data_IF_594049292975
#
_entry.id   IF_594049292975
#
_cell.length_a   1.000
_cell.length_b   1.000
_cell.length_c   1.000
_cell.angle_alpha   90.00
_cell.angle_beta   90.00
_cell.angle_gamma   90.00
#
_symmetry.space_group_name_H-M   'P 1'
#
loop_
_entity.id
_entity.type
_entity.pdbx_description
1 polymer ?
#
# COMPACT_ATOMS: atom_id res chain seq x y z
N UNK A 1 -6.26 58.05 -15.35
CA UNK A 1 -7.12 56.63 -14.58
C UNK A 1 -6.95 55.39 -15.68
N UNK A 2 -6.33 55.38 -16.91
CA UNK A 2 -6.72 53.98 -17.76
C UNK A 2 -5.18 53.18 -17.47
N UNK A 3 -4.37 54.04 -17.33
CA UNK A 3 -2.59 53.39 -17.54
C UNK A 3 -2.54 52.55 -16.35
N UNK A 4 -3.38 53.00 -14.87
CA UNK A 4 -2.82 52.26 -13.76
C UNK A 4 -3.98 50.91 -13.64
N UNK A 5 -5.07 50.90 -14.10
CA UNK A 5 -6.04 49.28 -15.00
C UNK A 5 -5.22 48.36 -15.66
N UNK A 6 -4.45 49.85 -16.64
CA UNK A 6 -3.52 48.33 -17.54
C UNK A 6 -2.53 47.60 -16.90
N UNK A 7 -1.79 48.69 -16.34
CA UNK A 7 -0.19 47.95 -15.65
C UNK A 7 -0.86 46.81 -14.71
N UNK A 8 -1.96 46.87 -13.59
CA UNK A 8 -2.46 46.09 -12.61
C UNK A 8 -3.04 44.73 -13.59
N UNK A 9 -3.54 44.99 -14.90
CA UNK A 9 -4.02 43.87 -15.86
C UNK A 9 -2.58 43.08 -16.45
N UNK A 10 -1.95 43.64 -16.88
CA UNK A 10 -0.57 43.23 -17.16
C UNK A 10 0.41 42.54 -16.29
N UNK A 11 0.43 42.61 -14.59
CA UNK A 11 1.02 42.22 -13.80
C UNK A 11 -0.40 41.08 -13.20
N UNK A 12 -1.03 41.19 -13.22
CA UNK A 12 -1.95 40.01 -13.21
C UNK A 12 -1.78 38.86 -14.17
N UNK A 13 -1.72 39.13 -15.62
CA UNK A 13 -1.21 38.32 -16.88
C UNK A 13 -0.12 37.64 -16.49
N UNK A 14 0.94 38.08 -15.47
CA UNK A 14 2.55 38.00 -15.02
C UNK A 14 2.01 36.90 -14.41
N UNK A 15 1.23 36.69 -13.60
CA UNK A 15 0.64 35.96 -12.22
C UNK A 15 0.18 34.67 -13.03
N UNK A 16 0.01 34.40 -13.92
CA UNK A 16 -0.86 33.11 -14.57
C UNK A 16 0.21 32.33 -15.21
N UNK A 17 1.35 33.25 -15.43
CA UNK A 17 3.07 32.07 -16.10
C UNK A 17 3.73 31.72 -15.06
N UNK A 18 3.40 31.84 -13.90
CA UNK A 18 4.49 31.45 -12.66
C UNK A 18 4.42 29.53 -12.84
N UNK A 19 5.10 28.91 -13.57
CA UNK A 19 4.98 27.14 -12.97
C UNK A 19 5.03 27.01 -12.00
N UNK A 20 3.96 26.58 -11.19
CA UNK A 20 4.15 25.84 -10.22
C UNK A 20 4.51 24.35 -10.09
N UNK A 21 5.59 24.20 -9.49
CA UNK A 21 6.04 22.73 -9.32
C UNK A 21 4.98 22.00 -8.66
N UNK A 22 4.14 20.83 -9.78
CA UNK A 22 3.74 20.08 -8.77
C UNK A 22 4.33 19.00 -8.20
N UNK A 23 4.42 18.83 -6.93
CA UNK A 23 5.33 17.48 -6.39
C UNK A 23 4.16 16.27 -6.70
N UNK A 24 4.91 15.31 -7.99
CA UNK A 24 4.47 14.14 -7.67
C UNK A 24 4.54 13.55 -6.50
N UNK A 25 3.80 12.76 -5.76
CA UNK A 25 4.27 12.58 -4.32
C UNK A 25 4.62 10.71 -4.32
N UNK A 26 6.12 10.79 -3.27
CA UNK A 26 7.19 9.78 -3.93
C UNK A 26 6.63 8.13 -3.08
N UNK A 27 5.02 8.36 -2.90
CA UNK A 27 5.35 7.11 -2.10
C UNK A 27 4.96 5.77 -2.60
N UNK A 28 5.89 5.62 -4.33
CA UNK A 28 5.98 4.54 -4.69
C UNK A 28 7.22 4.53 -5.46
N UNK A 29 8.49 5.40 -4.54
CA UNK A 29 9.65 5.48 -5.29
C UNK A 29 10.57 4.13 -4.98
N UNK A 30 10.35 3.32 -4.15
CA UNK A 30 10.76 2.31 -3.66
C UNK A 30 9.73 1.30 -3.75
N UNK A 31 10.83 0.03 -4.56
CA UNK A 31 10.11 -1.68 -5.10
C UNK A 31 11.05 -2.18 -4.17
N UNK A 32 10.13 -2.99 -3.54
CA UNK A 32 10.78 -4.41 -2.98
C UNK A 32 9.93 -5.28 -3.80
N UNK A 33 10.25 -6.69 -4.50
CA UNK A 33 9.69 -7.33 -5.01
C UNK A 33 10.51 -8.77 -4.94
N UNK A 34 10.15 -10.42 -5.25
CA UNK A 34 10.44 -10.88 -5.16
C UNK A 34 11.96 -11.38 -5.63
N UNK A 35 12.49 -12.56 -5.16
CA UNK A 35 14.13 -12.62 -5.08
C UNK A 35 14.85 -11.50 -4.74
N UNK A 36 14.62 -11.27 -3.42
CA UNK A 36 15.22 -9.86 -2.93
C UNK A 36 15.70 -9.34 -3.70
N UNK A 37 14.63 -8.96 -4.20
CA UNK A 37 15.15 -7.77 -5.38
C UNK A 37 14.40 -6.25 -5.55
N UNK A 38 14.81 -5.25 -5.82
CA UNK A 38 14.35 -4.18 -5.86
C UNK A 38 14.24 -2.98 -6.37
N UNK A 39 14.06 -2.00 -6.55
CA UNK A 39 14.19 -0.82 -7.26
C UNK A 39 13.96 0.32 -6.71
N UNK A 40 14.76 1.64 -6.86
CA UNK A 40 14.88 2.64 -6.53
C UNK A 40 14.35 3.70 -7.67
N UNK A 41 13.83 4.42 -7.99
CA UNK A 41 13.16 5.48 -8.11
C UNK A 41 13.52 7.14 -8.50
N UNK A 42 14.25 7.18 -6.96
CA UNK A 42 14.66 8.98 -6.51
C UNK A 42 15.13 9.54 -7.14
N UNK A 43 16.00 8.98 -7.67
CA UNK A 43 17.33 9.75 -8.94
C UNK A 43 16.59 9.94 -10.11
N UNK A 44 15.49 9.64 -10.22
CA UNK A 44 14.79 9.99 -11.77
C UNK A 44 14.82 9.09 -12.99
N UNK A 45 16.15 7.82 -12.57
CA UNK A 45 16.21 6.82 -13.59
C UNK A 45 16.49 5.34 -12.25
N UNK A 46 15.95 3.90 -12.53
CA UNK A 46 15.59 3.21 -11.57
C UNK A 46 17.11 2.72 -11.57
N UNK A 47 17.23 2.90 -9.86
CA UNK A 47 18.32 1.74 -9.36
C UNK A 47 17.92 0.69 -8.56
N UNK A 48 19.14 -0.59 -8.95
CA UNK A 48 18.71 -1.69 -8.31
C UNK A 48 19.02 -1.87 -6.75
N UNK A 49 18.00 -2.38 -6.38
CA UNK A 49 18.32 -2.48 -4.53
C UNK A 49 18.46 -4.83 -4.46
N UNK A 50 19.45 -4.85 -3.63
CA UNK A 50 19.30 -6.12 -3.33
C UNK A 50 19.40 -6.63 -2.10
N UNK A 51 19.01 -5.32 -1.30
CA UNK A 51 19.00 -6.02 0.41
C UNK A 51 17.77 -6.22 0.57
N UNK A 52 16.75 -6.95 -0.10
CA UNK A 52 15.12 -6.81 0.30
C UNK A 52 14.80 -8.20 0.86
N UNK A 53 13.92 -8.52 1.61
CA UNK A 53 14.16 -9.84 2.21
C UNK A 53 12.29 -10.79 1.43
N UNK A 54 11.98 -10.07 0.67
CA UNK A 54 10.80 -10.72 -0.30
C UNK A 54 11.38 -11.80 -1.34
N UNK A 55 10.79 -13.26 -0.49
CA UNK A 55 11.01 -14.37 -1.61
C UNK A 55 9.51 -15.02 -1.94
N UNK A 56 8.88 -14.69 -2.68
CA UNK A 56 7.83 -14.10 -3.38
C UNK A 56 7.94 -14.90 -4.72
N UNK A 57 7.05 -15.06 -5.40
CA UNK A 57 7.58 -14.97 -7.03
C UNK A 57 6.02 -14.46 -7.35
N UNK A 58 4.65 -14.13 -6.91
CA UNK A 58 3.37 -13.08 -7.31
C UNK A 58 3.45 -12.36 -6.64
N UNK A 59 2.27 -12.34 -5.26
CA UNK A 59 1.81 -10.58 -5.05
C UNK A 59 3.18 -10.45 -3.80
N UNK A 60 2.99 -9.04 -3.93
CA UNK A 60 3.61 -8.37 -2.91
C UNK A 60 3.63 -7.15 -3.02
N UNK A 61 3.90 -5.84 -2.16
CA UNK A 61 3.43 -4.80 -1.96
C UNK A 61 4.52 -3.60 -1.21
N UNK A 62 4.69 -2.46 -1.81
CA UNK A 62 5.79 -1.77 -1.09
C UNK A 62 5.23 -0.42 -0.48
N UNK A 63 5.47 0.25 0.41
CA UNK A 63 5.19 1.49 0.61
C UNK A 63 6.40 2.65 1.09
N UNK A 64 6.09 3.94 0.28
CA UNK A 64 7.39 4.62 0.33
C UNK A 64 6.49 6.06 1.36
N UNK A 65 7.33 7.20 2.32
CA UNK A 65 6.68 8.12 2.39
C UNK A 65 6.68 9.19 1.36
N UNK A 66 5.74 10.66 1.69
CA UNK A 66 5.75 11.56 0.75
C UNK A 66 7.29 11.73 -0.03
N UNK A 67 8.45 11.78 0.94
CA UNK A 67 9.98 12.27 0.20
C UNK A 67 10.72 10.78 -0.46
N UNK A 68 9.62 9.79 -0.21
CA UNK A 68 10.50 8.88 -1.46
C UNK A 68 11.25 7.61 -0.39
N UNK A 69 11.50 7.81 0.88
CA UNK A 69 12.09 6.73 1.68
C UNK A 69 11.08 5.58 1.87
N UNK A 70 11.81 4.40 2.07
CA UNK A 70 10.91 2.99 2.57
C UNK A 70 10.25 3.72 3.67
N UNK A 71 9.06 3.20 4.26
CA UNK A 71 8.20 2.71 5.35
C UNK A 71 8.39 0.79 5.99
N UNK A 72 7.99 0.26 4.73
CA UNK A 72 7.64 -0.92 4.89
C UNK A 72 7.08 -1.58 3.51
N UNK A 73 7.18 -3.02 3.50
CA UNK A 73 6.84 -3.98 2.49
C UNK A 73 6.40 -5.18 2.82
N UNK A 74 5.51 -5.65 2.09
CA UNK A 74 5.25 -7.35 2.29
C UNK A 74 4.79 -8.44 1.27
N UNK A 75 4.78 -9.62 1.30
CA UNK A 75 4.18 -10.35 0.39
C UNK A 75 2.73 -10.99 0.50
N UNK A 76 2.01 -10.50 2.08
CA UNK A 76 1.11 -10.55 2.12
C UNK A 76 0.80 -11.49 3.31
N UNK A 77 1.85 -12.23 3.80
CA UNK A 77 1.59 -12.93 5.08
C UNK A 77 2.69 -12.26 6.40
N UNK A 78 4.01 -12.01 5.80
CA UNK A 78 4.76 -11.71 6.81
C UNK A 78 5.22 -10.02 6.25
N UNK A 79 5.43 -9.07 7.15
CA UNK A 79 5.45 -7.46 6.76
C UNK A 79 7.10 -7.22 7.62
N UNK A 80 7.90 -6.79 6.66
CA UNK A 80 9.28 -6.32 6.77
C UNK A 80 9.01 -4.86 7.27
N UNK A 81 9.73 -4.25 7.88
CA UNK A 81 10.15 -2.39 7.92
C UNK A 81 11.72 -1.91 6.85
N UNK A 82 11.66 -0.81 7.32
CA UNK A 82 12.77 -0.06 6.46
C UNK A 82 13.42 -0.31 6.52
N UNK A 83 14.32 -0.89 7.90
CA UNK A 83 15.27 -1.60 8.54
C UNK A 83 15.59 -3.37 8.20
N UNK A 84 15.08 -3.84 7.13
CA UNK A 84 14.55 -5.04 6.33
C UNK A 84 14.03 -6.23 7.30
N UNK A 85 13.94 -5.47 8.45
CA UNK A 85 13.70 -6.61 9.88
C UNK A 85 11.83 -7.03 9.28
N UNK A 86 11.72 -7.88 9.99
CA UNK A 86 10.20 -8.03 10.49
C UNK A 86 9.70 -7.33 11.49
N UNK A 87 8.63 -6.37 10.92
CA UNK A 87 7.49 -5.43 12.33
C UNK A 87 7.02 -6.77 13.17
N UNK A 88 7.10 -5.95 14.56
CA UNK A 88 6.80 -6.70 15.65
C UNK A 88 4.99 -7.14 15.02
N UNK A 89 4.14 -8.22 15.81
CA UNK A 89 2.88 -8.70 14.81
C UNK A 89 3.11 -8.61 13.27
N UNK A 90 3.81 -8.81 12.56
CA UNK A 90 4.13 -8.38 11.10
C UNK A 90 4.38 -9.56 10.17
N UNK A 91 3.81 -10.81 11.27
CA UNK A 91 3.71 -12.17 10.73
C UNK A 91 2.86 -12.71 10.46
N UNK A 92 1.38 -14.04 9.79
CA UNK A 92 0.60 -14.47 9.70
C UNK A 92 -0.76 -13.64 9.57
N UNK A 93 -0.63 -12.32 8.79
CA UNK A 93 -1.08 -11.98 7.85
C UNK A 93 -2.10 -12.95 7.12
N UNK A 94 -2.83 -12.47 6.60
CA UNK A 94 -4.20 -13.38 6.25
C UNK A 94 -4.01 -13.78 4.57
N UNK A 95 -2.95 -13.06 3.76
CA UNK A 95 -3.29 -12.91 2.37
C UNK A 95 -2.71 -14.25 1.86
N UNK A 96 -2.18 -14.85 0.86
CA UNK A 96 -1.18 -15.76 0.12
C UNK A 96 -0.53 -15.46 -0.85
N UNK A 97 0.92 -15.85 -0.93
CA UNK A 97 2.19 -15.84 -1.33
C UNK A 97 1.57 -16.45 -3.67
N UNK A 98 0.65 -17.03 -3.59
CA UNK A 98 0.15 -17.73 -4.67
C UNK A 98 -1.30 -17.28 -4.56
N UNK A 99 -1.12 -15.79 -4.19
CA UNK A 99 -2.30 -14.67 -5.03
C UNK A 99 -1.70 -13.54 -5.61
N UNK A 100 -1.54 -13.26 -7.20
CA UNK A 100 -1.38 -12.48 -7.79
C UNK A 100 -1.48 -11.40 -7.58
N UNK A 101 -1.95 -10.86 -6.45
CA UNK A 101 -2.04 -9.22 -5.51
C UNK A 101 -2.75 -9.67 -4.27
N UNK A 102 -1.53 -10.31 -3.52
CA UNK A 102 -1.69 -10.74 -2.19
C UNK A 102 -1.61 -9.69 -0.96
N UNK A 103 -1.40 -8.60 -1.44
CA UNK A 103 -1.73 -7.74 -0.48
C UNK A 103 -1.77 -6.34 -1.05
N UNK A 104 -2.39 -4.81 -0.49
CA UNK A 104 -2.15 -3.91 -1.17
C UNK A 104 -2.19 -2.88 -0.13
N UNK A 105 -1.23 -2.01 0.42
CA UNK A 105 -1.07 -0.77 1.39
C UNK A 105 -1.75 0.31 0.63
N UNK A 106 -2.55 0.82 1.93
CA UNK A 106 -3.40 2.60 1.95
C UNK A 106 -3.21 3.24 2.83
N UNK A 107 -2.35 4.19 2.29
CA UNK A 107 -2.45 5.00 3.96
C UNK A 107 -3.73 6.00 3.65
N UNK A 108 -3.99 6.15 5.31
CA UNK A 108 -5.08 6.82 6.15
C UNK A 108 -5.22 7.99 5.60
N UNK A 109 -6.45 8.25 5.31
CA UNK A 109 -6.73 9.49 5.05
C UNK A 109 -6.51 10.60 6.29
N UNK A 110 -6.02 11.71 6.25
CA UNK A 110 -5.55 12.85 7.18
C UNK A 110 -4.83 12.07 8.16
N UNK A 111 -4.00 11.52 7.96
CA UNK A 111 -3.47 10.27 8.89
C UNK A 111 -2.49 9.98 8.67
N UNK A 112 -0.64 10.48 8.47
CA UNK A 112 0.24 10.47 7.60
C UNK A 112 1.25 9.05 8.59
N UNK A 113 1.19 8.85 9.79
CA UNK A 113 1.63 7.42 10.28
C UNK A 113 0.76 6.61 10.44
N UNK A 114 -0.63 6.52 9.68
CA UNK A 114 -1.48 5.00 9.36
C UNK A 114 -1.64 4.99 8.36
N UNK A 115 -1.75 3.28 7.96
CA UNK A 115 -1.64 2.38 7.11
C UNK A 115 -2.50 1.40 7.24
N UNK A 116 -3.13 0.79 5.74
CA UNK A 116 -3.71 -0.04 5.97
C UNK A 116 -2.94 -1.18 5.01
N UNK A 117 -2.78 -2.40 5.68
CA UNK A 117 -2.44 -3.84 4.71
C UNK A 117 -3.79 -4.54 4.52
N UNK A 118 -4.18 -4.27 2.74
CA UNK A 118 -5.28 -5.28 3.08
C UNK A 118 -4.70 -6.46 1.97
N UNK A 119 -5.22 -8.02 2.84
CA UNK A 119 -4.30 -8.82 1.71
C UNK A 119 -5.77 -9.91 1.37
N UNK A 120 -5.15 -10.38 0.56
CA UNK A 120 -6.22 -11.06 -0.52
C UNK A 120 -5.31 -13.00 -0.50
N UNK A 121 -6.21 -13.60 -0.25
CA UNK A 121 -6.15 -15.26 0.03
C UNK A 121 -6.17 -15.94 -1.42
N UNK A 122 -5.65 -17.08 -1.38
CA UNK A 122 -5.67 -17.69 -2.51
C UNK A 122 -6.95 -17.95 -3.59
N UNK A 123 -7.34 -18.45 -4.38
CA UNK A 123 -8.09 -19.06 -4.61
C UNK A 123 -7.93 -20.26 -4.78
N UNK A 124 -9.38 -21.47 -4.19
CA UNK A 124 -9.16 -22.54 -4.16
C UNK A 124 -10.16 -23.10 -5.62
N UNK A 125 -9.05 -23.99 -5.90
CA UNK A 125 -9.79 -24.63 -7.53
C UNK A 125 -10.27 -25.81 -6.65
N UNK A 126 -9.96 -25.93 -5.58
CA UNK A 126 -10.81 -27.47 -4.85
C UNK A 126 -10.97 -27.68 -3.34
N UNK A 127 -12.19 -28.17 -2.93
CA UNK A 127 -12.11 -28.20 -1.77
C UNK A 127 -11.03 -28.74 -1.06
N UNK A 128 -10.31 -28.38 -0.20
CA UNK A 128 -9.29 -28.84 0.39
C UNK A 128 -9.76 -28.53 2.07
N UNK A 129 -10.16 -29.98 3.11
CA UNK A 129 -10.34 -29.51 4.36
C UNK A 129 -8.67 -28.78 4.81
N UNK A 130 -9.34 -28.20 6.17
CA UNK A 130 -8.14 -27.60 6.40
C UNK A 130 -7.50 -26.53 5.82
N UNK A 131 -7.52 -26.08 5.03
CA UNK A 131 -6.83 -24.80 4.24
C UNK A 131 -8.03 -23.76 3.66
N UNK A 132 -8.59 -23.29 4.84
CA UNK A 132 -10.15 -22.76 4.12
C UNK A 132 -9.54 -21.34 3.44
N UNK A 133 -10.35 -20.53 2.57
CA UNK A 133 -9.96 -19.55 2.29
C UNK A 133 -10.62 -18.50 3.23
N UNK A 134 -9.45 -17.36 3.44
CA UNK A 134 -9.38 -16.25 4.60
C UNK A 134 -10.21 -15.07 3.47
N UNK A 135 -10.32 -15.04 2.57
CA UNK A 135 -10.78 -14.05 1.87
C UNK A 135 -10.24 -12.45 1.96
N UNK A 136 -11.05 -11.16 2.16
CA UNK A 136 -9.90 -10.44 2.14
C UNK A 136 -10.34 -10.00 3.23
N UNK A 137 -8.67 -9.14 4.09
CA UNK A 137 -8.72 -9.12 5.53
C UNK A 137 -8.06 -7.61 5.37
N UNK A 138 -8.12 -6.83 6.27
CA UNK A 138 -7.06 -6.15 6.84
C UNK A 138 -6.35 -5.68 7.82
N UNK A 139 -5.39 -5.39 7.99
CA UNK A 139 -4.40 -5.36 8.64
C UNK A 139 -3.92 -3.29 9.28
N UNK A 140 -3.97 -3.13 10.69
CA UNK A 140 -3.75 -1.51 10.53
C UNK A 140 -2.13 -1.70 10.93
N UNK A 141 -1.37 -1.03 10.23
CA UNK A 141 0.43 -0.38 10.79
C UNK A 141 0.14 1.03 10.94
N UNK A 142 0.87 1.12 12.17
CA UNK A 142 1.09 2.80 12.74
C UNK A 142 2.46 2.73 12.99
N UNK A 143 2.97 3.62 12.07
CA UNK A 143 4.11 3.78 12.02
C UNK A 143 4.93 4.26 13.04
N UNK A 144 4.23 4.89 14.36
CA UNK A 144 4.58 5.69 15.27
C UNK A 144 5.53 4.67 16.36
N UNK A 145 4.93 3.07 15.92
CA UNK A 145 5.32 2.28 16.52
C UNK A 145 6.95 1.89 16.50
N UNK A 146 7.27 1.25 17.46
CA UNK A 146 8.88 -0.01 17.32
C UNK A 146 9.80 1.19 17.50
N UNK A 147 9.49 2.39 18.01
CA UNK A 147 10.16 3.36 18.16
C UNK A 147 10.16 3.98 16.60
N UNK A 148 9.33 4.42 15.47
CA UNK A 148 9.66 4.57 14.47
C UNK A 148 9.46 3.86 13.16
N UNK A 149 9.88 2.80 13.42
CA UNK A 149 9.96 1.40 12.33
C UNK A 149 8.65 0.82 11.89
N UNK A 150 7.73 1.31 12.75
CA UNK A 150 6.58 0.91 12.86
C UNK A 150 6.20 -0.50 13.23
N UNK A 151 4.42 -1.24 13.52
CA UNK A 151 4.38 -2.02 13.85
C UNK A 151 2.78 -2.43 13.62
N UNK A 152 2.02 -3.65 12.96
CA UNK A 152 0.59 -3.92 13.10
C UNK A 152 0.03 -3.76 14.85
N UNK A 153 -0.84 -2.88 15.11
CA UNK A 153 -1.73 -2.20 15.96
C UNK A 153 -2.11 -3.68 16.18
N UNK A 154 -2.02 -4.32 17.96
CA UNK A 154 -2.55 -5.59 18.12
C UNK A 154 -3.84 -5.96 18.01
N UNK A 155 -4.61 -5.13 17.93
CA UNK A 155 -6.17 -5.81 17.99
C UNK A 155 -6.97 -5.64 16.78
N UNK A 156 -6.25 -5.24 15.47
CA UNK A 156 -6.34 -4.54 14.60
C UNK A 156 -5.80 -5.09 13.34
N UNK A 157 -5.53 -6.51 13.72
CA UNK A 157 -5.01 -7.35 12.39
C UNK A 157 -5.95 -8.51 12.08
N UNK A 158 -5.80 -8.62 10.95
CA UNK A 158 -6.57 -9.56 10.26
C UNK A 158 -8.00 -9.06 10.32
N UNK A 159 -8.54 -8.35 10.42
CA UNK A 159 -9.89 -7.83 10.32
C UNK A 159 -10.87 -8.11 9.47
N UNK A 160 -11.54 -9.03 9.11
CA UNK A 160 -12.41 -9.53 7.84
C UNK A 160 -12.89 -8.91 7.23
N UNK A 161 -13.20 -8.66 6.07
CA UNK A 161 -13.69 -7.79 4.92
C UNK A 161 -15.07 -8.38 4.53
N UNK A 162 -16.57 -8.86 4.70
CA UNK A 162 -17.34 -9.43 4.47
C UNK A 162 -17.68 -8.95 2.94
N UNK A 163 -17.46 -9.56 1.94
CA UNK A 163 -17.62 -9.19 0.47
C UNK A 163 -18.60 -10.74 0.19
N UNK A 164 -19.33 -11.17 1.29
CA UNK A 164 -20.41 -12.15 0.22
C UNK A 164 -21.16 -12.54 1.15
N UNK A 165 -22.35 -13.21 1.02
CA UNK A 165 -23.45 -13.71 1.95
C UNK A 165 -22.89 -14.61 2.62
N UNK A 166 -22.56 -14.67 3.91
CA UNK A 166 -22.45 -15.42 5.00
C UNK A 166 -23.40 -16.64 5.64
N UNK A 167 -24.46 -16.51 4.85
CA UNK A 167 -25.17 -17.87 5.06
C UNK A 167 -25.50 -18.60 3.60
N UNK A 168 -24.86 -18.34 2.42
CA UNK A 168 -24.61 -18.73 1.29
C UNK A 168 -23.21 -19.74 1.54
N UNK A 169 -23.84 -21.29 1.37
CA UNK A 169 -22.05 -21.81 1.85
C UNK A 169 -20.90 -22.04 0.36
N UNK A 170 -21.74 -21.58 -0.43
CA UNK A 170 -20.71 -21.69 -1.63
C UNK A 170 -19.98 -20.23 -1.93
N UNK A 171 -20.84 -19.43 -1.68
CA UNK A 171 -19.85 -17.65 -1.50
C UNK A 171 -19.27 -17.80 -0.38
N UNK A 172 -19.76 -19.01 1.27
CA UNK A 172 -18.47 -18.86 1.80
C UNK A 172 -17.05 -19.60 1.47
N UNK A 173 -17.38 -20.36 0.24
CA UNK A 173 -16.12 -21.26 -0.31
C UNK A 173 -15.42 -20.35 -1.12
N UNK A 174 -16.30 -19.94 -1.98
CA UNK A 174 -15.22 -18.74 -2.83
C UNK A 174 -15.18 -17.01 -2.43
N UNK A 175 -14.68 -16.96 -1.53
CA UNK A 175 -14.97 -15.33 -0.49
C UNK A 175 -14.02 -14.60 -1.18
N UNK A 176 -13.08 -14.61 -2.20
CA UNK A 176 -12.32 -13.69 -2.60
C UNK A 176 -11.76 -14.22 -4.33
N UNK A 177 -11.14 -12.93 -5.02
CA UNK A 177 -10.63 -13.24 -6.18
C UNK A 177 -8.88 -12.91 -6.07
N UNK A 178 -7.96 -13.57 -6.56
CA UNK A 178 -6.85 -13.27 -6.58
C UNK A 178 -6.20 -11.66 -7.13
N UNK A 179 -7.24 -10.87 -7.41
CA UNK A 179 -7.04 -9.58 -7.53
C UNK A 179 -7.73 -8.42 -7.08
N UNK A 180 -7.70 -7.43 -5.90
CA UNK A 180 -7.80 -6.07 -5.80
C UNK A 180 -7.04 -4.71 -6.00
N UNK A 181 -7.92 -3.80 -6.16
CA UNK A 181 -7.68 -2.47 -6.60
C UNK A 181 -8.30 -1.61 -5.88
N UNK A 182 -7.48 -0.54 -5.04
CA UNK A 182 -8.29 0.56 -4.66
C UNK A 182 -7.87 1.73 -5.71
N UNK A 183 -9.09 2.86 -5.37
CA UNK A 183 -9.32 4.07 -6.12
C UNK A 183 -9.68 4.75 -5.07
N UNK A 184 -9.14 5.98 -5.38
CA UNK A 184 -9.01 7.57 -4.04
C UNK A 184 -10.57 8.06 -4.65
N UNK A 185 -11.48 8.11 -3.79
CA UNK A 185 -12.71 8.71 -3.44
C UNK A 185 -12.58 9.75 -4.30
N UNK A 186 -13.51 10.44 -4.71
CA UNK A 186 -14.08 11.57 -5.62
C UNK A 186 -13.72 13.27 -4.84
N UNK A 187 -13.37 13.11 -3.77
CA UNK A 187 -13.41 14.00 -2.71
C UNK A 187 -11.66 14.55 -2.41
N UNK A 188 -11.06 13.78 -3.09
CA UNK A 188 -9.74 13.73 -3.00
C UNK A 188 -8.75 13.84 -2.17
N UNK A 189 -9.27 13.64 -0.92
CA UNK A 189 -8.59 13.90 0.63
C UNK A 189 -8.43 11.97 0.73
N UNK A 190 -6.84 12.01 0.21
CA UNK A 190 -6.28 10.57 1.32
C UNK A 190 -5.28 11.04 2.18
#
# INVERSE_FOLDING_TARGET
MTFKLKFWAFCLMLLIFIPFDTFAQKESAVWYFGGKAGLDFNSGSPVALTNGQLVTKEGCATISNANGSLLFYTDGKTVWDSNHSVMPNGTGLLGDTSSTSSAIIIPKPGDASIYYIFTVDKPSYFLSEGDPISGVNYSKVDMDLNGGTGDIVPNEKNIHLITYDVTNAMQNEYKCSEKITAVTHSDGYS
#
